data_IF_850236895246
#
_entry.id   IF_850236895246
#
_cell.length_a   1.000
_cell.length_b   1.000
_cell.length_c   1.000
_cell.angle_alpha   90.00
_cell.angle_beta   90.00
_cell.angle_gamma   90.00
#
_symmetry.space_group_name_H-M   'P 1'
#
loop_
_entity.id
_entity.type
_entity.pdbx_description
1 polymer ?
#
# COMPACT_ATOMS: atom_id res chain seq x y z
N UNK A 1 28.87 18.35 -12.32
CA UNK A 1 27.92 17.47 -11.89
C UNK A 1 26.49 18.18 -11.42
N UNK A 2 25.72 18.38 -12.37
CA UNK A 2 24.55 18.72 -11.89
C UNK A 2 23.03 18.02 -12.47
N UNK A 3 23.77 16.97 -13.27
CA UNK A 3 22.19 15.78 -13.71
C UNK A 3 21.67 15.21 -12.31
N UNK A 4 22.36 14.87 -10.83
CA UNK A 4 22.46 13.73 -10.16
C UNK A 4 21.61 14.81 -9.26
N UNK A 5 21.77 16.39 -8.87
CA UNK A 5 20.77 17.76 -7.93
C UNK A 5 19.82 17.56 -8.98
N UNK A 6 19.59 17.64 -9.90
CA UNK A 6 18.05 17.93 -10.72
C UNK A 6 17.19 16.46 -10.59
N UNK A 7 17.91 15.62 -10.84
CA UNK A 7 16.91 14.15 -10.27
C UNK A 7 16.52 14.42 -9.17
N UNK A 8 17.28 14.40 -7.95
CA UNK A 8 16.80 14.28 -6.71
C UNK A 8 15.83 15.44 -6.32
N UNK A 9 15.59 16.67 -6.79
CA UNK A 9 15.05 17.83 -6.75
C UNK A 9 13.76 17.22 -7.21
N UNK A 10 13.29 16.91 -8.14
CA UNK A 10 12.66 16.24 -9.04
C UNK A 10 12.14 14.89 -8.45
N UNK A 11 12.47 13.97 -7.86
CA UNK A 11 11.87 13.31 -6.74
C UNK A 11 11.35 13.89 -5.43
N UNK A 12 12.66 14.67 -5.23
CA UNK A 12 12.03 15.50 -3.35
C UNK A 12 10.14 15.74 -3.62
N UNK A 13 10.23 16.84 -5.10
CA UNK A 13 9.22 17.79 -5.19
C UNK A 13 7.28 17.07 -5.63
N UNK A 14 7.83 15.39 -6.22
CA UNK A 14 6.78 14.48 -6.25
C UNK A 14 6.30 14.12 -4.67
N UNK A 15 7.10 13.84 -4.20
CA UNK A 15 6.84 13.52 -2.81
C UNK A 15 6.59 14.58 -2.14
N UNK A 16 6.52 15.56 -2.57
CA UNK A 16 6.04 16.27 -1.40
C UNK A 16 4.22 16.68 -2.28
N UNK A 17 4.48 16.53 -3.54
CA UNK A 17 3.17 16.76 -4.43
C UNK A 17 2.15 15.38 -3.74
N UNK A 18 2.72 14.46 -3.71
CA UNK A 18 1.98 13.17 -3.09
C UNK A 18 1.41 13.32 -1.74
N UNK A 19 2.63 13.89 -0.74
CA UNK A 19 2.02 14.51 0.63
C UNK A 19 0.63 15.39 0.87
N UNK A 20 0.88 16.11 -0.42
CA UNK A 20 -0.35 17.32 -0.52
C UNK A 20 -1.78 16.42 -1.01
N UNK A 21 -1.79 15.81 -2.12
CA UNK A 21 -2.36 14.82 -2.60
C UNK A 21 -3.37 14.05 -0.94
N UNK A 22 -2.43 13.51 -0.78
CA UNK A 22 -2.65 12.42 0.52
C UNK A 22 -3.41 13.47 1.52
N UNK A 23 -2.52 14.58 1.96
CA UNK A 23 -3.75 15.25 3.06
C UNK A 23 -5.04 15.98 2.49
N UNK A 24 -5.08 16.45 1.06
CA UNK A 24 -6.07 16.57 0.67
C UNK A 24 -7.57 15.97 0.07
N UNK A 25 -6.92 14.23 0.26
CA UNK A 25 -7.92 13.22 0.25
C UNK A 25 -8.11 12.38 1.73
N UNK A 26 -7.38 12.43 2.57
CA UNK A 26 -7.21 11.82 3.91
C UNK A 26 -8.07 11.62 4.78
N UNK A 27 -9.31 13.20 4.59
CA UNK A 27 -10.95 13.24 4.70
C UNK A 27 -11.20 12.78 3.78
N UNK A 28 -12.29 11.32 3.63
CA UNK A 28 -13.18 10.95 3.22
C UNK A 28 -14.63 11.98 3.01
N UNK A 29 -14.60 12.83 1.83
CA UNK A 29 -16.01 13.65 2.13
C UNK A 29 -16.87 12.98 1.65
N UNK A 30 -17.39 11.57 1.50
CA UNK A 30 -18.12 10.83 1.57
C UNK A 30 -18.49 10.07 2.61
N UNK A 31 -19.88 10.02 3.27
CA UNK A 31 -20.22 9.47 4.40
C UNK A 31 -19.71 8.19 4.17
N UNK A 32 -18.88 7.54 4.91
CA UNK A 32 -18.66 6.72 5.31
C UNK A 32 -19.62 5.27 6.41
N UNK A 33 -20.45 4.89 5.51
CA UNK A 33 -21.81 4.04 5.88
C UNK A 33 -20.80 3.07 6.68
N UNK A 34 -21.42 2.35 7.87
CA UNK A 34 -20.72 1.48 8.71
C UNK A 34 -20.86 -0.03 8.07
N UNK A 35 -21.41 -0.19 7.15
CA UNK A 35 -21.11 -1.51 5.78
C UNK A 35 -19.71 -1.15 4.86
N UNK A 36 -19.86 -0.14 4.90
CA UNK A 36 -18.56 0.27 3.82
C UNK A 36 -16.99 -0.17 4.41
N UNK A 37 -17.25 0.43 6.04
CA UNK A 37 -16.25 0.42 6.71
C UNK A 37 -16.05 -1.16 7.15
N UNK A 38 -17.09 -2.12 7.35
CA UNK A 38 -17.00 -3.56 7.68
C UNK A 38 -16.11 -4.15 6.31
N UNK A 39 -16.82 -4.04 4.80
CA UNK A 39 -16.35 -4.04 3.70
C UNK A 39 -14.75 -3.58 3.35
N UNK A 40 -14.21 -2.32 3.86
CA UNK A 40 -13.12 -2.41 3.72
C UNK A 40 -12.26 -3.09 4.79
N UNK A 41 -12.59 -3.42 5.79
CA UNK A 41 -11.79 -3.71 7.05
C UNK A 41 -11.82 -5.67 6.28
N UNK A 42 -12.52 -5.83 5.90
CA UNK A 42 -13.31 -7.66 5.50
C UNK A 42 -11.75 -7.74 4.12
N UNK A 43 -12.24 -6.39 3.46
CA UNK A 43 -10.75 -6.77 2.64
C UNK A 43 -9.43 -6.56 2.78
N UNK A 44 -9.56 -5.99 3.78
CA UNK A 44 -7.83 -5.84 4.36
C UNK A 44 -7.84 -7.11 4.50
N UNK A 45 -7.99 -7.74 5.77
CA UNK A 45 -8.17 -9.16 6.41
C UNK A 45 -7.85 -10.19 4.88
N UNK A 46 -8.67 -10.11 4.26
CA UNK A 46 -8.45 -11.27 2.89
C UNK A 46 -7.47 -10.54 2.36
N UNK A 47 -6.44 -9.85 2.78
CA UNK A 47 -5.48 -9.76 1.48
C UNK A 47 -4.08 -9.94 2.34
N UNK A 48 -4.16 -10.04 3.67
CA UNK A 48 -3.33 -10.52 4.99
C UNK A 48 -3.49 -11.98 4.67
N UNK A 49 -4.35 -12.85 4.69
CA UNK A 49 -4.98 -14.16 4.49
C UNK A 49 -4.48 -14.76 2.74
N UNK A 50 -4.50 -13.95 2.22
CA UNK A 50 -3.77 -14.83 0.56
C UNK A 50 -2.59 -14.64 0.92
N UNK A 51 -1.77 -13.06 1.38
CA UNK A 51 -0.42 -13.26 1.83
C UNK A 51 0.17 -14.72 2.72
N UNK A 52 -0.92 -14.85 3.35
CA UNK A 52 -0.32 -16.04 4.18
C UNK A 52 -0.34 -17.30 3.90
N UNK A 53 -1.41 -17.63 3.03
CA UNK A 53 -1.44 -18.47 2.46
C UNK A 53 -0.20 -19.00 1.50
N UNK A 54 0.02 -17.66 0.49
CA UNK A 54 0.96 -17.90 -0.57
C UNK A 54 2.31 -18.11 0.17
N UNK A 55 2.76 -17.40 1.26
CA UNK A 55 3.82 -17.76 2.26
C UNK A 55 3.72 -19.89 2.80
N UNK A 56 2.71 -19.26 3.36
CA UNK A 56 2.87 -20.98 3.51
C UNK A 56 2.73 -21.61 2.99
N UNK A 57 2.19 -21.67 1.55
CA UNK A 57 2.82 -22.79 0.59
C UNK A 57 4.04 -22.68 -0.14
N UNK A 58 4.66 -21.29 0.06
CA UNK A 58 5.98 -20.66 -0.19
C UNK A 58 7.21 -22.20 0.39
N UNK A 59 6.80 -21.95 1.66
CA UNK A 59 7.69 -22.33 3.08
C UNK A 59 6.97 -23.45 2.78
N UNK A 60 6.24 -24.15 2.52
CA UNK A 60 6.06 -26.02 2.28
C UNK A 60 6.85 -26.65 1.10
N UNK A 61 6.64 -26.03 -0.09
CA UNK A 61 7.23 -26.26 -1.36
C UNK A 61 9.02 -26.20 -0.97
N UNK A 62 8.85 -24.80 -0.30
CA UNK A 62 10.81 -25.23 0.07
C UNK A 62 11.61 -26.08 0.48
N UNK A 63 10.65 -26.35 1.83
CA UNK A 63 10.77 -27.27 3.01
C UNK A 63 10.93 -28.42 2.89
N UNK A 64 9.90 -28.92 1.69
CA UNK A 64 9.98 -30.08 1.28
C UNK A 64 10.36 -30.89 0.14
N UNK A 65 10.81 -29.63 -0.60
CA UNK A 65 11.59 -30.11 -1.98
C UNK A 65 12.86 -30.16 -1.49
N UNK A 66 13.08 -30.66 -0.36
CA UNK A 66 14.63 -31.19 0.27
C UNK A 66 14.95 -32.33 0.25
#
# INVERSE_FOLDING_TARGET
>A
MSNIRKAMSNFLGIFDAIGEINEKYKHPRIKMTPMVKISLFALRVYLFFMVAILLYKFIQIAVFNK
#
